data_IF_550397382412
#
_entry.id   IF_550397382412
#
_cell.length_a   1.000
_cell.length_b   1.000
_cell.length_c   1.000
_cell.angle_alpha   90.00
_cell.angle_beta   90.00
_cell.angle_gamma   90.00
#
_symmetry.space_group_name_H-M   'P 1'
#
loop_
_entity.id
_entity.type
_entity.pdbx_description
1 polymer ?
#
# COMPACT_ATOMS: atom_id res chain seq x y z
N UNK A 1 -21.74 2.51 9.21
CA UNK A 1 -20.92 3.14 8.65
C UNK A 1 -19.95 3.84 9.49
N UNK A 2 -20.60 4.19 11.20
CA UNK A 2 -20.29 4.72 12.39
C UNK A 2 -19.06 4.05 13.10
N UNK A 3 -18.68 2.53 12.63
CA UNK A 3 -17.39 1.76 13.05
C UNK A 3 -16.48 2.30 11.99
N UNK A 4 -15.82 2.40 11.32
CA UNK A 4 -15.19 2.34 9.84
C UNK A 4 -14.75 3.77 10.36
N UNK A 5 -15.33 4.87 10.59
CA UNK A 5 -14.88 6.20 10.89
C UNK A 5 -14.02 6.31 12.42
N UNK A 6 -14.43 5.04 13.40
CA UNK A 6 -13.73 5.12 14.78
C UNK A 6 -12.38 4.48 14.62
N UNK A 7 -12.34 3.45 13.77
CA UNK A 7 -11.07 3.00 13.56
C UNK A 7 -10.13 3.76 12.80
N UNK A 8 -10.33 4.95 11.49
CA UNK A 8 -9.74 5.94 10.84
C UNK A 8 -9.38 6.88 11.56
N UNK A 9 -10.47 7.84 12.22
CA UNK A 9 -9.97 8.20 13.86
C UNK A 9 -8.72 7.73 14.95
N UNK A 10 -8.48 6.50 15.15
CA UNK A 10 -7.89 6.12 15.67
C UNK A 10 -6.22 5.99 15.29
N UNK A 11 -5.88 5.66 14.02
CA UNK A 11 -4.80 5.63 13.46
C UNK A 11 -3.90 7.21 14.02
N UNK A 12 -4.91 8.16 13.72
CA UNK A 12 -4.99 9.50 14.24
C UNK A 12 -4.81 10.09 15.79
N UNK A 13 -5.26 9.18 16.43
CA UNK A 13 -4.64 9.85 17.96
C UNK A 13 -4.02 9.06 18.70
N UNK A 14 -3.02 8.25 18.13
CA UNK A 14 -1.92 7.97 18.71
C UNK A 14 -0.49 8.99 18.50
N UNK A 15 -0.54 10.35 17.63
CA UNK A 15 0.51 11.18 17.23
C UNK A 15 0.15 12.31 18.80
N UNK A 16 -0.06 12.16 19.84
CA UNK A 16 -0.03 13.31 20.75
C UNK A 16 0.61 12.85 22.62
N UNK A 17 1.54 12.58 21.85
CA UNK A 17 2.48 13.09 23.59
C UNK A 17 4.09 12.45 23.15
N UNK A 18 4.45 13.14 22.76
CA UNK A 18 6.16 13.37 23.78
C UNK A 18 6.57 14.86 23.86
N UNK A 19 6.27 15.14 25.05
CA UNK A 19 6.32 16.63 25.47
C UNK A 19 7.85 16.83 25.92
N UNK A 20 8.43 17.95 25.19
CA UNK A 20 9.93 18.34 25.42
C UNK A 20 10.55 17.91 26.90
N UNK A 21 11.56 17.46 26.54
CA UNK A 21 12.53 17.35 27.72
C UNK A 21 13.80 18.23 26.66
N UNK A 22 13.81 19.76 26.79
CA UNK A 22 14.94 20.26 26.49
C UNK A 22 16.31 19.77 27.75
N UNK A 23 17.20 20.25 26.80
CA UNK A 23 18.59 19.67 27.24
C UNK A 23 19.65 20.61 26.22
N UNK A 24 19.90 21.64 26.86
CA UNK A 24 21.15 22.67 26.61
C UNK A 24 22.16 22.01 25.99
N UNK A 25 22.53 22.67 24.96
CA UNK A 25 24.09 22.44 25.03
C UNK A 25 24.66 23.39 25.37
N UNK A 26 26.76 23.27 25.54
CA UNK A 26 27.40 24.08 25.60
C UNK A 26 28.54 22.95 26.03
N UNK A 27 30.03 23.69 25.66
CA UNK A 27 30.48 23.01 24.55
C UNK A 27 31.66 22.59 24.79
N UNK A 28 32.37 21.43 23.93
CA UNK A 28 34.67 21.78 23.93
C UNK A 28 35.17 21.88 25.01
N UNK A 29 35.80 20.52 24.21
CA UNK A 29 37.54 20.50 24.42
C UNK A 29 38.06 19.15 23.98
N UNK A 30 39.03 18.59 22.99
CA UNK A 30 39.54 17.48 22.06
C UNK A 30 40.69 17.20 22.98
N UNK A 31 41.25 16.21 22.00
CA UNK A 31 42.18 15.33 22.84
C UNK A 31 42.43 14.70 23.12
N UNK A 32 43.29 13.15 23.33
CA UNK A 32 44.39 13.18 22.14
C UNK A 32 43.67 11.20 21.38
N UNK A 33 44.69 10.86 20.85
CA UNK A 33 44.44 9.55 19.56
C UNK A 33 45.79 8.58 20.19
N UNK A 34 45.68 7.73 20.92
CA UNK A 34 46.43 6.61 20.37
C UNK A 34 45.95 4.93 20.89
N UNK A 35 45.67 4.24 20.20
CA UNK A 35 45.66 2.54 20.42
C UNK A 35 47.51 2.17 20.40
N UNK A 36 47.57 1.53 20.63
CA UNK A 36 48.17 -0.20 19.91
C UNK A 36 47.58 -1.39 21.07
N UNK A 37 46.87 -2.05 20.56
CA UNK A 37 47.00 -3.59 21.15
C UNK A 37 47.93 -4.51 21.11
N UNK A 38 48.24 -5.63 20.97
CA UNK A 38 48.14 -6.65 22.15
C UNK A 38 49.01 -8.02 22.12
N UNK A 39 49.55 -8.45 23.21
CA UNK A 39 50.35 -9.23 23.83
C UNK A 39 49.86 -10.07 24.54
N UNK A 40 50.71 -11.49 24.85
CA UNK A 40 49.84 -12.88 25.41
C UNK A 40 50.74 -13.46 26.41
N UNK A 41 50.02 -14.63 26.98
CA UNK A 41 50.55 -15.23 28.05
C UNK A 41 50.14 -15.72 29.36
N UNK A 42 50.18 -17.05 29.96
CA UNK A 42 49.86 -18.52 29.64
C UNK A 42 49.48 -19.39 30.94
N UNK A 43 48.31 -19.91 31.47
CA UNK A 43 47.98 -20.83 32.52
C UNK A 43 47.16 -21.99 32.14
N UNK A 44 47.91 -23.11 31.54
CA UNK A 44 48.16 -24.08 32.61
C UNK A 44 46.98 -24.72 32.73
N UNK A 45 46.59 -26.05 32.61
CA UNK A 45 45.66 -27.50 32.54
C UNK A 45 46.22 -28.34 33.43
N UNK A 46 45.74 -29.04 34.72
CA UNK A 46 45.52 -30.05 34.22
C UNK A 46 43.74 -31.12 34.27
N UNK A 47 43.29 -31.84 33.29
CA UNK A 47 43.00 -33.85 33.21
C UNK A 47 42.38 -34.12 34.23
N UNK A 48 41.75 -34.84 35.04
CA UNK A 48 40.64 -35.69 33.60
C UNK A 48 39.33 -36.21 34.94
N UNK A 49 38.28 -37.20 34.27
CA UNK A 49 37.41 -37.58 33.56
C UNK A 49 36.44 -37.72 34.90
N UNK A 50 34.86 -37.47 33.92
CA UNK A 50 33.76 -38.53 34.06
C UNK A 50 33.21 -38.96 33.09
N UNK A 51 32.80 -40.08 32.58
CA UNK A 51 32.34 -41.11 32.14
C UNK A 51 30.81 -40.01 31.74
N UNK A 52 30.88 -40.87 30.22
CA UNK A 52 29.52 -40.67 29.30
C UNK A 52 28.55 -42.09 29.83
N UNK A 53 27.19 -41.96 30.06
CA UNK A 53 26.33 -42.56 29.09
C UNK A 53 25.11 -42.11 28.48
N UNK A 54 24.56 -42.93 27.60
CA UNK A 54 23.55 -42.22 26.28
C UNK A 54 22.19 -42.50 26.90
N UNK A 55 21.21 -42.01 26.62
CA UNK A 55 19.52 -42.27 26.49
C UNK A 55 19.07 -42.01 25.67
N UNK A 56 19.71 -42.81 24.46
CA UNK A 56 18.41 -42.96 23.52
C UNK A 56 17.05 -42.88 23.12
N UNK A 57 17.09 -42.28 21.92
CA UNK A 57 15.44 -41.96 21.83
C UNK A 57 13.89 -42.73 21.93
N UNK A 58 13.24 -42.33 22.54
CA UNK A 58 11.42 -42.04 22.44
C UNK A 58 11.34 -41.52 21.09
N UNK A 59 10.77 -42.29 19.88
CA UNK A 59 10.06 -42.00 19.11
C UNK A 59 8.81 -43.12 18.85
N UNK A 60 7.73 -42.95 18.38
CA UNK A 60 6.50 -42.15 18.08
C UNK A 60 5.23 -42.21 18.80
N UNK A 61 4.20 -41.89 19.33
CA UNK A 61 3.18 -41.65 19.58
C UNK A 61 1.96 -41.95 18.01
N UNK A 62 1.86 -42.62 17.42
CA UNK A 62 1.08 -42.90 16.17
C UNK A 62 -0.23 -42.18 16.45
N UNK A 63 -0.43 -41.18 15.73
CA UNK A 63 -1.83 -40.86 15.23
C UNK A 63 -2.30 -41.81 14.28
N UNK A 64 -3.93 -42.24 15.20
CA UNK A 64 -4.62 -43.08 13.83
C UNK A 64 -5.17 -42.90 12.38
N UNK A 65 -4.89 -43.55 11.33
CA UNK A 65 -5.11 -42.86 9.99
C UNK A 65 -6.77 -43.04 9.49
N UNK A 66 -6.90 -42.12 9.09
CA UNK A 66 -8.19 -41.28 8.67
C UNK A 66 -9.53 -42.82 8.09
N UNK A 67 -10.35 -42.54 8.77
CA UNK A 67 -11.58 -43.34 8.44
C UNK A 67 -12.08 -42.45 7.40
N UNK A 68 -11.80 -43.09 5.99
CA UNK A 68 -13.15 -42.22 4.99
C UNK A 68 -14.58 -42.98 4.78
N UNK A 69 -15.63 -41.93 4.91
CA UNK A 69 -16.93 -42.04 4.27
C UNK A 69 -17.09 -41.03 3.76
N UNK A 70 -17.17 -41.47 1.95
CA UNK A 70 -18.07 -40.93 0.95
C UNK A 70 -19.06 -39.59 1.19
N UNK A 71 -18.02 -38.72 -0.09
CA UNK A 71 -18.99 -38.44 -0.83
C UNK A 71 -20.10 -38.98 -1.33
N UNK A 72 -21.62 -38.55 -1.57
CA UNK A 72 -22.49 -38.95 -3.02
C UNK A 72 -22.41 -37.60 -3.17
N UNK A 73 -22.81 -37.55 -4.67
CA UNK A 73 -22.34 -37.07 -5.65
C UNK A 73 -23.30 -35.65 -6.24
N UNK A 74 -22.71 -34.63 -7.13
CA UNK A 74 -23.00 -33.76 -8.53
C UNK A 74 -24.50 -33.42 -8.06
N UNK A 75 -24.67 -32.42 -8.55
CA UNK A 75 -25.34 -31.24 -8.93
C UNK A 75 -24.70 -30.26 -10.28
N UNK A 76 -23.92 -31.00 -11.60
CA UNK A 76 -23.81 -29.60 -12.12
C UNK A 76 -25.23 -29.46 -12.56
N UNK A 77 -25.40 -28.25 -12.29
CA UNK A 77 -26.98 -27.96 -13.30
C UNK A 77 -26.52 -26.93 -14.25
N UNK A 78 -25.90 -27.08 -15.61
CA UNK A 78 -25.90 -26.38 -16.67
C UNK A 78 -27.59 -26.41 -17.49
N UNK A 79 -28.15 -25.72 -17.99
CA UNK A 79 -29.24 -24.93 -18.26
C UNK A 79 -28.38 -24.94 -19.94
N UNK A 80 -28.66 -25.67 -21.20
CA UNK A 80 -28.28 -25.24 -22.71
C UNK A 80 -27.98 -24.41 -22.99
N UNK A 81 -27.09 -23.67 -23.65
CA UNK A 81 -27.20 -22.82 -25.37
C UNK A 81 -28.68 -23.47 -25.77
N UNK A 82 -29.45 -22.14 -26.00
CA UNK A 82 -30.01 -22.28 -27.12
C UNK A 82 -29.53 -21.03 -28.36
N UNK A 83 -28.88 -21.33 -29.21
CA UNK A 83 -28.60 -20.54 -30.80
C UNK A 83 -30.21 -20.66 -31.04
N UNK A 84 -30.53 -19.29 -31.33
CA UNK A 84 -31.86 -19.72 -32.58
C UNK A 84 -31.53 -18.38 -33.56
N UNK A 85 -31.16 -19.06 -34.41
CA UNK A 85 -30.81 -18.28 -36.04
C UNK A 85 -31.36 -17.43 -36.73
N UNK A 86 -31.56 -16.56 -37.10
CA UNK A 86 -31.82 -15.84 -38.50
C UNK A 86 -33.70 -15.85 -38.90
N UNK A 87 -34.18 -15.13 -39.74
CA UNK A 87 -33.30 -14.49 -41.01
C UNK A 87 -33.33 -12.77 -41.08
N UNK A 88 -32.66 -12.39 -41.83
CA UNK A 88 -32.54 -10.85 -42.59
C UNK A 88 -34.16 -10.33 -43.65
N UNK A 89 -34.18 -9.36 -43.60
CA UNK A 89 -34.89 -8.67 -44.64
C UNK A 89 -34.20 -6.96 -44.50
N UNK A 90 -33.39 -6.62 -45.31
CA UNK A 90 -33.32 -6.05 -46.56
C UNK A 90 -34.47 -5.39 -47.22
N UNK A 91 -33.92 -3.78 -47.32
CA UNK A 91 -34.51 -3.13 -47.89
C UNK A 91 -33.75 -1.47 -48.49
N UNK A 92 -32.54 -1.44 -49.57
CA UNK A 92 -32.54 -0.86 -50.56
C UNK A 92 -33.10 -0.94 -51.59
N UNK A 93 -33.14 -0.65 -52.82
CA UNK A 93 -32.78 1.24 -53.15
C UNK A 93 -34.55 1.71 -53.98
N UNK A 94 -33.73 3.02 -54.52
CA UNK A 94 -32.71 3.30 -55.85
C UNK A 94 -32.60 4.90 -55.39
N UNK A 95 -31.35 5.21 -56.17
CA UNK A 95 -30.55 6.08 -57.15
C UNK A 95 -31.11 6.88 -58.26
N UNK A 96 -30.91 7.99 -58.30
CA UNK A 96 -30.83 8.99 -59.38
C UNK A 96 -29.95 10.40 -59.43
N UNK A 97 -29.14 10.27 -60.17
CA UNK A 97 -28.05 10.89 -60.78
C UNK A 97 -28.50 12.57 -60.87
N UNK A 98 -26.98 13.36 -61.09
CA UNK A 98 -26.93 14.03 -62.14
C UNK A 98 -25.96 15.17 -61.74
N UNK A 99 -24.57 15.21 -62.12
CA UNK A 99 -23.52 15.83 -62.00
C UNK A 99 -23.22 16.56 -63.69
N UNK A 100 -22.13 17.44 -64.02
CA UNK A 100 -21.83 18.32 -63.64
C UNK A 100 -22.13 19.87 -64.83
N UNK A 101 -21.35 20.93 -64.88
CA UNK A 101 -20.83 21.20 -63.92
C UNK A 101 -20.28 23.31 -63.91
N UNK A 102 -19.09 23.84 -63.17
CA UNK A 102 -18.23 25.01 -63.55
C UNK A 102 -18.68 26.04 -62.81
N UNK A 103 -17.98 26.15 -61.97
CA UNK A 103 -16.92 27.18 -61.32
C UNK A 103 -16.39 27.17 -60.05
N UNK A 104 -14.82 27.58 -60.55
CA UNK A 104 -13.70 27.56 -59.66
C UNK A 104 -13.78 28.82 -58.68
N UNK A 105 -14.10 28.86 -57.43
CA UNK A 105 -14.30 29.85 -56.63
C UNK A 105 -12.43 29.60 -55.86
N UNK A 106 -11.72 30.36 -55.46
CA UNK A 106 -10.11 30.74 -55.05
C UNK A 106 -10.77 30.17 -53.12
N UNK A 107 -9.55 29.05 -53.46
CA UNK A 107 -9.44 28.61 -51.66
C UNK A 107 -8.66 29.50 -51.22
N UNK A 108 -9.30 30.09 -50.35
CA UNK A 108 -8.59 30.82 -49.14
C UNK A 108 -8.60 30.00 -47.99
N UNK A 109 -7.18 29.30 -48.41
CA UNK A 109 -6.42 28.80 -47.12
C UNK A 109 -7.51 29.00 -45.97
N UNK A 110 -7.74 28.21 -44.82
CA UNK A 110 -8.01 28.93 -43.09
C UNK A 110 -6.33 28.73 -42.92
N UNK A 111 -5.75 29.42 -42.33
CA UNK A 111 -4.75 30.13 -41.42
C UNK A 111 -5.20 28.74 -40.64
N UNK A 112 -5.07 27.47 -40.39
CA UNK A 112 -4.80 27.11 -39.21
C UNK A 112 -4.57 27.54 -37.97
N UNK A 113 -4.85 28.08 -37.19
CA UNK A 113 -4.68 28.83 -36.07
C UNK A 113 -4.65 27.86 -34.83
N UNK A 114 -2.85 27.81 -34.69
CA UNK A 114 -2.61 26.58 -33.63
C UNK A 114 -2.88 26.74 -32.70
N UNK A 115 -3.84 26.85 -31.87
CA UNK A 115 -4.26 26.88 -30.32
C UNK A 115 -2.99 26.09 -29.60
N UNK A 116 -2.23 27.08 -29.10
CA UNK A 116 -0.88 26.22 -28.01
C UNK A 116 -1.50 25.83 -26.78
N UNK A 117 -2.77 25.93 -26.48
CA UNK A 117 -3.29 25.44 -25.07
C UNK A 117 -2.86 24.25 -24.31
N UNK A 118 -2.41 22.82 -24.94
CA UNK A 118 -2.14 21.72 -24.17
C UNK A 118 -0.82 21.38 -24.04
N UNK A 119 -0.22 22.19 -24.20
CA UNK A 119 1.40 22.13 -23.57
C UNK A 119 1.61 23.16 -22.19
N UNK A 120 1.05 24.30 -21.97
CA UNK A 120 0.96 24.94 -20.94
C UNK A 120 0.60 24.37 -20.08
N UNK A 121 -0.55 23.93 -20.09
CA UNK A 121 -1.48 23.47 -18.59
C UNK A 121 -1.05 21.96 -17.46
N UNK A 122 -0.16 21.40 -18.61
CA UNK A 122 0.46 20.06 -18.08
C UNK A 122 2.45 20.75 -17.62
N UNK A 123 2.37 21.91 -17.88
CA UNK A 123 4.06 22.02 -17.25
C UNK A 123 3.87 23.09 -16.30
N UNK A 124 2.60 23.19 -15.89
CA UNK A 124 1.92 24.02 -14.32
C UNK A 124 2.56 23.50 -13.25
N UNK A 125 3.56 24.12 -12.74
CA UNK A 125 4.48 23.73 -11.38
C UNK A 125 2.47 23.98 -10.21
N UNK A 126 2.81 22.58 -9.61
CA UNK A 126 1.23 22.63 -8.22
C UNK A 126 2.35 22.63 -7.23
N UNK A 127 3.68 22.59 -6.88
CA UNK A 127 4.38 22.22 -5.60
C UNK A 127 5.90 22.35 -6.10
N UNK A 128 6.45 22.65 -5.22
CA UNK A 128 7.75 23.03 -5.20
C UNK A 128 8.42 22.15 -3.65
N UNK A 129 9.31 21.51 -3.71
CA UNK A 129 10.26 20.81 -2.75
C UNK A 129 12.24 20.98 -2.55
N UNK A 130 12.40 21.36 -1.90
CA UNK A 130 14.06 21.42 -2.06
C UNK A 130 14.78 21.64 -3.53
N UNK A 131 14.25 22.31 -4.18
CA UNK A 131 14.24 22.12 -6.13
C UNK A 131 13.97 21.43 -6.94
N UNK A 132 13.40 20.83 -6.21
CA UNK A 132 12.37 20.03 -7.69
C UNK A 132 10.95 20.38 -7.30
N UNK A 133 10.59 20.88 -8.90
CA UNK A 133 9.17 20.99 -8.85
C UNK A 133 8.01 20.14 -9.05
N UNK A 134 7.32 20.16 -8.69
CA UNK A 134 6.12 18.96 -9.31
C UNK A 134 5.07 19.84 -10.49
N UNK A 135 4.95 18.95 -11.16
CA UNK A 135 4.40 19.74 -12.30
C UNK A 135 2.79 19.10 -12.34
N UNK A 136 1.70 19.74 -12.89
CA UNK A 136 -0.01 19.07 -13.34
C UNK A 136 0.11 17.59 -13.89
N UNK A 137 1.27 17.56 -14.60
CA UNK A 137 1.77 15.83 -15.14
C UNK A 137 1.97 15.05 -14.53
N UNK A 138 3.28 15.59 -13.39
CA UNK A 138 3.64 14.53 -12.94
C UNK A 138 2.22 14.01 -11.35
N UNK A 139 1.61 14.88 -11.36
CA UNK A 139 0.50 14.67 -10.50
C UNK A 139 -0.47 13.83 -11.10
N UNK A 140 -1.05 14.43 -11.76
CA UNK A 140 -1.70 13.55 -12.88
C UNK A 140 -1.52 11.93 -12.88
N UNK A 141 -0.31 11.51 -13.66
CA UNK A 141 0.11 10.67 -13.35
C UNK A 141 -0.03 9.62 -12.12
N UNK A 142 0.85 10.49 -10.88
CA UNK A 142 1.42 9.90 -9.57
C UNK A 142 -0.35 9.40 -9.07
N UNK A 143 -1.31 10.27 -9.61
CA UNK A 143 -2.59 10.12 -9.01
C UNK A 143 -3.35 8.71 -9.62
N UNK A 144 -2.81 8.26 -11.17
CA UNK A 144 -3.03 7.19 -11.60
C UNK A 144 -2.55 6.09 -11.03
N UNK A 145 -1.28 6.30 -10.66
CA UNK A 145 -0.51 5.18 -9.79
C UNK A 145 -1.08 4.89 -8.81
N UNK A 146 -1.74 5.96 -7.52
CA UNK A 146 -2.31 5.72 -6.65
C UNK A 146 -3.40 4.85 -6.54
N UNK A 147 -3.97 5.51 -7.79
CA UNK A 147 -5.43 4.40 -7.50
C UNK A 147 -5.05 3.26 -8.32
N UNK A 148 -4.65 2.46 -8.65
CA UNK A 148 -3.86 1.31 -9.14
C UNK A 148 -3.28 0.81 -7.76
N UNK A 149 -2.74 1.50 -6.85
CA UNK A 149 -1.91 0.37 -5.75
C UNK A 149 -3.36 0.71 -5.05
N UNK A 150 -3.93 1.45 -4.66
CA UNK A 150 -5.03 1.46 -3.92
C UNK A 150 -6.35 0.65 -4.45
N UNK A 151 -6.35 0.63 -5.05
CA UNK A 151 -6.78 -1.04 -5.78
C UNK A 151 -6.68 -2.16 -5.98
N UNK A 152 -5.34 -2.66 -5.64
CA UNK A 152 -4.59 -3.35 -4.99
C UNK A 152 -4.87 -3.81 -3.46
N UNK A 153 -4.43 -2.97 -3.01
CA UNK A 153 -5.05 -2.69 -1.13
C UNK A 153 -6.22 -3.20 -1.29
N UNK A 154 -7.16 -2.89 -1.66
CA UNK A 154 -8.84 -3.09 -1.65
C UNK A 154 -8.90 -4.70 -1.68
N UNK A 155 -8.43 -4.86 -2.63
CA UNK A 155 -8.16 -6.70 -3.07
C UNK A 155 -7.63 -7.43 -1.68
N UNK A 156 -6.25 -7.19 -1.25
CA UNK A 156 -5.83 -7.11 -0.18
C UNK A 156 -6.55 -7.82 1.28
N UNK A 157 -7.33 -6.37 1.18
CA UNK A 157 -8.09 -5.83 2.48
C UNK A 157 -9.12 -7.00 2.52
N UNK A 158 -10.08 -7.53 1.02
CA UNK A 158 -10.97 -8.01 0.91
C UNK A 158 -10.80 -9.24 1.42
N UNK A 159 -9.50 -9.83 0.85
CA UNK A 159 -9.11 -11.55 0.79
C UNK A 159 -8.33 -11.28 2.18
N UNK A 160 -8.00 -10.80 2.78
CA UNK A 160 -7.25 -10.79 4.18
C UNK A 160 -6.06 -11.49 3.94
N UNK A 161 -5.17 -11.20 3.04
CA UNK A 161 -4.11 -11.46 2.47
C UNK A 161 -3.16 -10.93 3.38
N UNK A 162 -2.26 -11.33 4.32
CA UNK A 162 -1.67 -10.78 4.94
C UNK A 162 0.07 -10.70 4.15
N UNK A 163 0.41 -11.74 3.45
CA UNK A 163 1.20 -11.75 2.92
C UNK A 163 1.44 -10.94 1.74
N UNK A 164 0.86 -11.06 0.73
CA UNK A 164 0.68 -9.40 -0.15
C UNK A 164 0.95 -8.45 0.67
N UNK A 165 0.05 -8.68 1.32
CA UNK A 165 0.01 -6.96 2.42
C UNK A 165 1.50 -6.33 2.94
N UNK A 166 2.00 -7.27 3.47
CA UNK A 166 3.81 -7.18 3.93
C UNK A 166 4.46 -6.80 2.51
N UNK A 167 4.27 -6.85 1.42
CA UNK A 167 4.93 -6.20 0.35
C UNK A 167 4.89 -4.96 0.01
N UNK A 168 3.62 -4.03 0.24
CA UNK A 168 3.35 -2.62 0.52
C UNK A 168 3.88 -2.17 1.66
N UNK A 169 4.81 -3.04 2.41
CA UNK A 169 5.26 -1.81 3.68
C UNK A 169 6.87 -1.55 3.79
N UNK A 170 6.81 -0.61 3.91
CA UNK A 170 8.08 0.01 4.15
C UNK A 170 8.73 -0.72 5.29
N UNK A 171 9.98 -0.45 5.24
CA UNK A 171 10.83 -1.51 6.61
C UNK A 171 10.37 -0.89 7.88
N UNK A 172 10.56 0.59 7.66
CA UNK A 172 9.96 1.55 9.17
C UNK A 172 8.17 1.05 9.26
N UNK A 173 7.48 0.50 8.63
CA UNK A 173 6.28 0.15 8.80
C UNK A 173 5.95 -0.94 9.53
N UNK A 174 7.23 -2.02 9.56
CA UNK A 174 6.69 -3.12 9.80
C UNK A 174 7.39 -3.08 10.99
N UNK A 175 8.67 -2.54 11.09
CA UNK A 175 9.59 -2.51 12.62
C UNK A 175 8.80 -1.75 13.37
N UNK A 176 7.69 -0.74 13.08
CA UNK A 176 7.41 0.06 14.31
C UNK A 176 6.17 -0.88 14.92
N UNK A 177 5.14 -1.30 14.13
CA UNK A 177 4.16 -2.04 14.13
C UNK A 177 4.42 -3.50 14.85
N UNK A 178 5.65 -4.02 14.66
CA UNK A 178 6.17 -5.26 15.53
C UNK A 178 6.63 -5.09 16.92
N UNK A 179 6.47 -3.74 16.80
CA UNK A 179 7.22 -3.17 18.59
C UNK A 179 6.04 -3.84 19.52
N UNK A 180 6.25 -4.05 20.37
CA UNK A 180 5.02 -4.63 21.38
C UNK A 180 4.37 -3.35 22.14
N UNK A 181 5.33 -2.34 22.59
CA UNK A 181 4.68 -1.38 23.38
C UNK A 181 3.91 -0.50 22.04
N UNK A 182 4.03 -0.45 20.68
CA UNK A 182 2.99 0.16 19.73
C UNK A 182 1.41 -1.03 19.56
N UNK A 183 1.95 -1.93 19.79
CA UNK A 183 0.61 -2.71 19.40
C UNK A 183 -0.17 -2.76 20.47
N UNK A 184 0.63 -2.37 21.89
CA UNK A 184 -0.32 -1.91 23.18
C UNK A 184 -1.26 -0.86 23.49
N UNK A 185 -0.72 0.09 23.07
CA UNK A 185 -1.62 1.14 22.46
C UNK A 185 -2.44 1.51 21.51
N UNK A 186 -2.19 0.45 20.28
CA UNK A 186 -3.27 0.81 19.78
C UNK A 186 -3.86 -0.56 19.92
N UNK A 187 -3.84 -1.50 20.63
CA UNK A 187 -5.15 -2.35 21.04
C UNK A 187 -5.88 -1.64 21.88
N UNK A 188 -4.97 -0.91 23.25
CA UNK A 188 -5.64 -0.01 24.14
C UNK A 188 -6.75 0.73 23.50
N UNK A 189 -6.24 1.63 22.43
CA UNK A 189 -7.18 2.91 21.49
C UNK A 189 -8.55 1.85 21.06
N UNK A 190 -8.12 0.41 20.75
CA UNK A 190 -9.42 -0.06 19.59
C UNK A 190 -10.89 -0.09 20.36
N UNK A 191 -11.81 0.70 19.36
CA UNK A 191 -13.24 0.85 19.85
C UNK A 191 -13.88 -0.18 20.74
N UNK A 192 -13.40 -1.45 19.92
CA UNK A 192 -14.01 -2.72 20.51
C UNK A 192 -12.63 -3.35 21.38
N UNK A 193 -13.23 -3.53 22.95
CA UNK A 193 -12.49 -4.21 24.24
C UNK A 193 -12.04 -5.21 23.79
N UNK A 194 -10.98 -5.68 24.50
CA UNK A 194 -10.90 -7.11 25.07
C UNK A 194 -9.96 -7.53 23.72
N UNK A 195 -9.35 -7.06 22.53
CA UNK A 195 -8.60 -7.67 21.89
C UNK A 195 -6.99 -7.58 22.50
N UNK A 196 -6.04 -7.89 22.29
CA UNK A 196 -4.60 -7.71 22.49
C UNK A 196 -4.21 -8.18 21.23
N UNK A 197 -3.39 -7.23 20.56
CA UNK A 197 -2.87 -7.20 19.24
C UNK A 197 -1.02 -8.05 19.81
N UNK A 198 -1.00 -8.70 19.08
CA UNK A 198 0.68 -9.49 20.25
C UNK A 198 1.12 -9.85 18.51
N UNK A 199 1.23 -9.16 17.27
CA UNK A 199 1.94 -9.42 16.12
C UNK A 199 1.20 -7.93 14.71
N UNK A 200 2.12 -8.14 14.00
CA UNK A 200 1.82 -7.06 12.75
C UNK A 200 1.12 -7.91 12.21
N UNK A 201 0.76 -9.18 12.01
CA UNK A 201 -0.48 -10.00 12.02
C UNK A 201 -1.87 -10.14 12.63
N UNK A 202 -1.55 -9.68 13.53
CA UNK A 202 -3.14 -8.66 14.49
C UNK A 202 -3.16 -7.53 14.15
N UNK A 203 -2.22 -6.94 14.25
CA UNK A 203 -2.48 -5.46 13.66
C UNK A 203 -3.34 -5.68 11.94
N UNK A 204 -2.78 -6.19 11.42
CA UNK A 204 -3.24 -6.42 10.22
C UNK A 204 -4.96 -6.25 10.13
N UNK A 205 -5.06 -7.85 10.79
CA UNK A 205 -6.43 -8.48 10.86
C UNK A 205 -7.40 -7.39 11.69
N UNK A 206 -7.15 -7.03 13.05
CA UNK A 206 -7.92 -6.33 13.27
C UNK A 206 -7.93 -4.74 13.20
N UNK A 207 -6.68 -4.09 12.84
CA UNK A 207 -6.74 -2.71 12.74
C UNK A 207 -7.17 -2.30 10.71
N UNK A 208 -6.10 -2.91 10.12
CA UNK A 208 -5.99 -2.56 8.77
C UNK A 208 -7.03 -3.15 8.06
N UNK A 209 -7.12 -4.39 7.58
CA UNK A 209 -8.37 -4.59 7.25
C UNK A 209 -9.82 -3.84 7.52
N UNK A 210 -10.37 -3.71 9.08
CA UNK A 210 -11.59 -3.17 8.98
C UNK A 210 -11.16 -1.68 8.82
N UNK A 211 -10.40 -0.91 8.67
CA UNK A 211 -9.63 0.35 9.10
C UNK A 211 -9.91 0.97 7.33
N UNK A 212 -9.07 0.01 6.63
CA UNK A 212 -9.12 0.25 5.02
C UNK A 212 -10.26 -0.38 4.22
N UNK A 213 -11.62 -0.84 4.57
CA UNK A 213 -12.74 -1.32 3.44
C UNK A 213 -12.89 -0.03 2.08
N UNK A 214 -12.76 -0.62 1.33
CA UNK A 214 -13.47 0.11 0.31
C UNK A 214 -13.17 1.67 0.04
N UNK A 215 -12.09 1.55 0.31
CA UNK A 215 -11.09 3.25 -0.07
C UNK A 215 -10.90 3.28 -1.69
N UNK A 216 -11.13 4.91 -1.51
CA UNK A 216 -10.81 5.58 -3.23
C UNK A 216 -10.18 6.19 -3.25
N UNK A 217 -9.40 6.78 -4.19
CA UNK A 217 -8.35 7.97 -4.36
C UNK A 217 -9.52 9.37 -4.47
N UNK A 218 -9.57 10.23 -4.34
CA UNK A 218 -10.16 11.43 -4.55
C UNK A 218 -9.41 12.40 -4.93
N UNK A 219 -8.26 12.44 -3.94
CA UNK A 219 -7.18 13.25 -4.22
C UNK A 219 -6.03 12.76 -3.72
N UNK A 220 -4.77 13.35 -4.07
CA UNK A 220 -3.36 13.35 -3.38
C UNK A 220 -3.20 14.42 -3.15
N UNK A 221 -2.00 14.48 -2.32
CA UNK A 221 -1.26 15.64 -1.86
C UNK A 221 0.44 15.18 -1.81
N UNK A 222 0.92 15.80 -2.61
CA UNK A 222 3.02 16.40 -2.30
C UNK A 222 3.14 16.49 -0.99
N UNK A 223 4.11 15.41 -0.05
CA UNK A 223 4.38 15.66 1.22
C UNK A 223 6.32 16.02 1.08
N UNK A 224 6.64 15.72 -0.40
CA UNK A 224 8.10 15.39 -0.55
C UNK A 224 7.81 15.44 -2.09
N UNK A 225 9.04 15.42 -2.42
CA UNK A 225 9.15 14.61 -4.17
C UNK A 225 8.96 13.02 -4.39
N UNK A 226 9.03 12.31 -3.42
CA UNK A 226 8.85 10.84 -3.00
C UNK A 226 7.78 10.26 -2.11
N UNK A 227 6.87 11.35 -1.42
CA UNK A 227 6.28 11.01 -0.81
C UNK A 227 4.39 11.97 -1.28
N UNK A 228 3.59 10.82 -1.34
CA UNK A 228 2.66 11.68 -1.14
C UNK A 228 1.12 10.98 0.13
N UNK A 229 0.20 11.48 0.30
CA UNK A 229 -0.54 11.21 1.27
C UNK A 229 -1.83 10.93 -0.11
N UNK A 230 -2.72 9.98 0.22
CA UNK A 230 -3.81 9.69 -0.80
C UNK A 230 -5.02 10.33 0.42
N UNK A 231 -5.89 10.93 -0.48
CA UNK A 231 -6.78 11.49 0.41
C UNK A 231 -8.52 10.94 -0.22
N UNK A 232 -9.51 10.48 0.78
CA UNK A 232 -10.92 9.64 0.30
C UNK A 232 -11.39 11.28 1.03
N UNK A 233 -12.21 12.02 -0.02
CA UNK A 233 -13.68 12.99 0.70
C UNK A 233 -14.86 12.53 0.83
N UNK A 234 -15.25 12.40 1.89
CA UNK A 234 -16.98 11.73 2.37
C UNK A 234 -17.14 13.17 3.10
N UNK A 235 -18.53 12.99 2.48
CA UNK A 235 -19.18 14.61 2.46
C UNK A 235 -18.16 15.18 2.71
N UNK A 236 -18.57 16.34 3.99
CA UNK A 236 -17.47 17.57 3.71
C UNK A 236 -15.98 17.40 4.89
N UNK A 237 -15.72 16.34 4.69
CA UNK A 237 -14.56 15.82 5.04
C UNK A 237 -13.68 14.98 4.42
N UNK A 238 -11.98 15.60 4.67
CA UNK A 238 -11.30 15.30 3.73
C UNK A 238 -10.43 14.28 4.27
N UNK A 239 -10.32 12.73 4.45
CA UNK A 239 -9.86 11.92 5.02
C UNK A 239 -8.35 11.50 4.55
N UNK A 240 -7.17 11.42 4.98
CA UNK A 240 -5.99 10.63 4.80
C UNK A 240 -6.32 9.35 5.10
N UNK A 241 -5.97 8.21 4.00
CA UNK A 241 -5.93 7.01 4.24
C UNK A 241 -4.89 6.47 4.18
N UNK A 242 -3.73 6.80 3.17
CA UNK A 242 -2.44 5.87 3.24
C UNK A 242 -1.59 7.47 2.58
N UNK A 243 -0.56 7.21 3.84
CA UNK A 243 0.67 8.01 3.70
C UNK A 243 1.68 7.05 2.79
N UNK A 244 1.56 6.98 1.09
CA UNK A 244 2.79 6.48 0.34
C UNK A 244 4.33 7.24 0.22
N UNK A 245 5.14 6.14 0.15
CA UNK A 245 6.29 6.95 -0.55
C UNK A 245 6.91 6.18 -1.09
N UNK A 246 7.72 6.33 -2.23
CA UNK A 246 8.08 5.87 -3.43
C UNK A 246 10.25 5.73 -2.64
N UNK A 247 9.96 4.30 -2.68
CA UNK A 247 11.41 3.72 -2.20
C UNK A 247 12.34 2.84 -3.09
N UNK A 248 13.11 3.68 -3.84
CA UNK A 248 13.67 2.74 -4.75
C UNK A 248 12.44 1.83 -5.89
N UNK A 249 11.62 2.92 -6.52
CA UNK A 249 11.17 2.82 -7.36
C UNK A 249 9.73 1.86 -7.54
N UNK A 250 9.17 1.67 -6.12
CA UNK A 250 8.24 0.98 -4.90
C UNK A 250 7.56 1.91 -4.24
N UNK A 251 6.14 1.69 -4.14
CA UNK A 251 5.43 2.73 -3.83
C UNK A 251 5.29 1.94 -2.55
N UNK A 252 5.43 2.61 -1.04
CA UNK A 252 5.65 1.60 -0.14
C UNK A 252 4.51 2.50 0.69
N UNK A 253 3.76 1.54 2.07
CA UNK A 253 2.77 2.76 3.31
C UNK A 253 3.79 2.82 4.28
N UNK A 254 4.30 3.97 4.85
CA UNK A 254 4.94 4.57 5.60
C UNK A 254 3.78 4.72 6.70
N UNK A 255 3.91 4.48 7.97
CA UNK A 255 3.44 4.51 9.59
C UNK A 255 3.24 6.39 9.33
N UNK A 256 1.71 6.36 9.87
CA UNK A 256 1.70 8.01 10.18
C UNK A 256 2.31 8.06 11.26
N UNK A 257 2.56 9.61 11.75
CA UNK A 257 4.01 9.52 12.62
C UNK A 257 3.14 9.57 14.13
N UNK A 258 3.38 8.78 14.88
CA UNK A 258 2.90 8.75 16.28
C UNK A 258 3.38 10.20 17.16
#
# INVERSE_FOLDING_TARGET
MKIIHKYLLLSFLISIAVGCASVKEEPVQSEEITAPAPQSEPIKEPEVPVKQEPVKPAVPVKPKPPVKTKKPPVKVEKPSVKVEEAPAKVEEPPVKVEEPPAQPEPVKEPVVEVKPEPVEEKNTVIAEFEGVTITKETYDQTKTEMEKIVEKLNRITATKDYTQWTTFLSEEYKQQYSQSLTLQKVSEALPVKGIKLKSLKDYFTYVFVPSRQNVRVDDIKFVSPTRVDVIMKQANVSLLVYGLENINGSWKLIPPKL
#
